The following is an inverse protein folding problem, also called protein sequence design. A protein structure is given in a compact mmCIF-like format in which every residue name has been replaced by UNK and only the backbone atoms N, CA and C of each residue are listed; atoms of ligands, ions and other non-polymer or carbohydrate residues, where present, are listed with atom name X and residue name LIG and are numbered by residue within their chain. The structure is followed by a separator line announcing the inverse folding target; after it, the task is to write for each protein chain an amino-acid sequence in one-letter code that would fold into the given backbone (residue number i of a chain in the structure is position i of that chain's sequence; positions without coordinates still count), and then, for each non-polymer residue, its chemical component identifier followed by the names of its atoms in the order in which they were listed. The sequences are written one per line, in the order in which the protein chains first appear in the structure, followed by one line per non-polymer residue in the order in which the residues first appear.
data_IF_069848743805
#
_entry.id   IF_069848743805
#
_cell.length_a   1.000
_cell.length_b   1.000
_cell.length_c   1.000
_cell.angle_alpha   90.00
_cell.angle_beta   90.00
_cell.angle_gamma   90.00
#
_symmetry.space_group_name_H-M   'P 1'
#
loop_
_entity.id
_entity.type
_entity.pdbx_description
1 polymer ?
#
# COMPACT_ATOMS: atom_id res chain seq x y z
N UNK A 1 -13.48 18.96 -13.06
CA UNK A 1 -13.54 19.52 -11.51
C UNK A 1 -12.21 19.30 -10.75
N UNK A 2 -11.09 20.16 -10.77
CA UNK A 2 -9.83 20.74 -10.41
C UNK A 2 -10.14 20.73 -8.77
N UNK A 3 -9.92 19.84 -8.12
CA UNK A 3 -10.56 19.69 -6.84
C UNK A 3 -8.84 20.80 -6.44
N UNK A 4 -9.06 21.19 -5.41
CA UNK A 4 -7.76 22.31 -4.85
C UNK A 4 -6.39 21.82 -4.77
N UNK A 5 -5.38 22.50 -5.20
CA UNK A 5 -3.99 21.78 -5.43
C UNK A 5 -3.43 21.28 -4.04
N UNK A 6 -3.89 21.94 -3.06
CA UNK A 6 -3.06 21.09 -1.76
C UNK A 6 -3.63 20.22 -1.29
N UNK A 7 -4.83 19.16 -1.14
CA UNK A 7 -5.50 18.09 -0.73
C UNK A 7 -4.76 17.25 -1.38
N UNK A 8 -4.03 16.80 -2.33
CA UNK A 8 -3.75 15.24 -3.30
C UNK A 8 -2.40 15.21 -3.01
N UNK A 9 -1.36 15.76 -2.08
CA UNK A 9 0.23 15.60 -1.93
C UNK A 9 0.03 14.10 -1.75
N UNK A 10 0.86 13.36 -2.76
CA UNK A 10 1.76 11.63 -3.10
C UNK A 10 0.34 11.16 -3.25
N UNK A 11 -0.03 11.52 -3.98
CA UNK A 11 -0.67 10.98 -5.39
C UNK A 11 -0.14 10.29 -6.19
N UNK A 12 -0.62 8.95 -7.40
CA UNK A 12 0.06 8.47 -8.01
C UNK A 12 1.25 9.50 -8.52
N UNK A 13 2.54 8.56 -8.68
CA UNK A 13 3.56 9.52 -9.01
C UNK A 13 4.49 10.47 -8.44
N UNK A 14 3.81 10.71 -7.40
CA UNK A 14 3.98 11.72 -6.65
C UNK A 14 4.96 10.77 -5.55
N UNK A 15 6.01 10.68 -5.54
CA UNK A 15 7.11 9.84 -4.82
C UNK A 15 8.03 10.82 -3.94
N UNK A 16 8.08 11.73 -4.37
CA UNK A 16 9.03 13.12 -3.58
C UNK A 16 8.00 13.67 -2.59
N UNK A 17 6.62 13.77 -2.65
CA UNK A 17 6.01 14.50 -1.41
C UNK A 17 6.15 13.40 -0.45
N UNK A 18 5.48 12.02 -0.65
CA UNK A 18 6.15 10.75 0.08
C UNK A 18 7.40 10.80 0.94
N UNK A 19 8.58 11.23 -0.07
CA UNK A 19 9.70 11.22 0.96
C UNK A 19 9.99 12.24 1.66
N UNK A 20 9.55 13.18 1.65
CA UNK A 20 9.31 15.16 2.01
C UNK A 20 8.67 14.42 3.33
N UNK A 21 7.68 14.21 3.21
CA UNK A 21 6.72 13.66 4.25
C UNK A 21 7.02 12.49 5.36
N UNK A 22 8.00 11.59 4.88
CA UNK A 22 8.58 10.09 5.78
C UNK A 22 9.56 11.32 6.55
N UNK A 23 10.27 11.42 5.83
CA UNK A 23 11.40 12.56 6.54
C UNK A 23 11.10 13.67 7.62
N UNK A 24 9.97 14.37 7.08
CA UNK A 24 9.60 14.92 7.92
C UNK A 24 8.90 14.74 9.38
N UNK A 25 8.54 13.65 9.05
CA UNK A 25 7.21 12.85 10.47
C UNK A 25 8.53 12.44 11.05
N UNK A 26 9.82 11.62 11.06
CA UNK A 26 11.24 11.01 11.18
C UNK A 26 12.03 12.33 11.99
N UNK A 27 11.99 13.29 11.36
CA UNK A 27 12.60 14.62 11.90
C UNK A 27 11.87 15.43 13.51
N UNK A 28 10.23 14.67 13.33
CA UNK A 28 9.99 15.61 14.31
C UNK A 28 10.23 15.23 16.26
N UNK A 29 9.74 16.16 16.57
CA UNK A 29 9.97 15.84 18.28
C UNK A 29 9.28 14.36 18.46
N UNK A 30 10.05 13.62 18.80
CA UNK A 30 9.51 11.84 19.05
C UNK A 30 10.20 11.39 18.40
N UNK A 31 10.39 11.50 16.89
CA UNK A 31 10.98 11.04 16.02
C UNK A 31 10.35 9.89 14.90
N UNK A 32 8.56 10.18 15.18
CA UNK A 32 7.94 9.22 14.73
C UNK A 32 7.48 7.85 15.70
N UNK A 33 7.94 8.41 17.10
CA UNK A 33 7.45 7.08 18.53
C UNK A 33 7.76 5.72 17.96
N UNK A 34 6.67 5.17 18.24
CA UNK A 34 6.75 3.31 17.71
C UNK A 34 6.75 3.23 16.34
N UNK A 35 5.99 4.91 15.26
CA UNK A 35 6.30 4.05 14.00
C UNK A 35 7.83 5.09 13.29
N UNK A 36 8.38 4.72 14.33
CA UNK A 36 10.14 5.37 13.69
C UNK A 36 10.47 4.33 12.58
N UNK A 37 10.75 2.86 13.03
CA UNK A 37 10.96 1.56 12.13
C UNK A 37 10.06 1.67 10.68
N UNK A 38 8.72 1.79 10.58
CA UNK A 38 8.32 1.94 9.75
C UNK A 38 8.39 2.67 9.01
N UNK A 39 8.30 4.02 9.29
CA UNK A 39 8.34 5.14 8.78
C UNK A 39 10.07 5.88 7.79
N UNK A 40 10.83 4.72 8.60
CA UNK A 40 12.38 4.59 8.03
C UNK A 40 12.28 3.52 6.76
N UNK A 41 11.43 2.49 6.83
CA UNK A 41 11.49 1.67 5.68
C UNK A 41 10.70 2.03 4.69
N UNK A 42 9.05 3.00 4.93
CA UNK A 42 8.54 3.40 3.84
C UNK A 42 9.40 4.77 3.26
N UNK A 43 10.49 5.54 3.81
CA UNK A 43 11.42 6.17 3.82
C UNK A 43 12.26 5.63 2.23
N UNK A 44 12.79 4.23 2.42
CA UNK A 44 13.67 3.64 1.58
C UNK A 44 12.67 3.42 0.39
N UNK A 45 11.84 2.40 0.91
CA UNK A 45 11.02 1.97 0.10
C UNK A 45 10.36 3.20 -1.19
N UNK A 46 10.18 4.02 -0.53
CA UNK A 46 10.18 5.33 -1.32
C UNK A 46 10.84 6.09 -2.45
N UNK A 47 12.39 6.11 -1.96
CA UNK A 47 13.34 6.13 -2.58
C UNK A 47 13.79 5.36 -3.78
N UNK A 48 13.76 4.20 -3.02
CA UNK A 48 13.32 3.15 -4.69
C UNK A 48 12.68 3.78 -6.09
N UNK A 49 11.44 3.84 -5.20
CA UNK A 49 10.06 3.95 -6.16
C UNK A 49 10.55 5.01 -7.03
N UNK A 50 11.03 6.33 -6.26
CA UNK A 50 11.43 7.61 -7.25
C UNK A 50 12.12 7.54 -8.43
N UNK A 51 13.83 6.59 -7.81
CA UNK A 51 14.65 6.65 -8.60
C UNK A 51 14.14 5.30 -9.66
N UNK A 52 13.25 4.67 -9.54
CA UNK A 52 12.78 3.67 -10.54
C UNK A 52 11.64 4.55 -11.70
N UNK A 53 10.81 5.32 -11.47
CA UNK A 53 9.73 5.74 -11.82
C UNK A 53 10.46 6.63 -12.89
N UNK A 54 11.81 7.46 -13.22
CA UNK A 54 12.59 8.01 -14.26
C UNK A 54 13.33 6.80 -15.14
N UNK A 55 13.14 5.67 -14.70
CA UNK A 55 13.88 4.72 -15.32
C UNK A 55 13.13 4.40 -16.96
N UNK A 56 13.73 4.42 -18.36
CA UNK A 56 13.21 4.22 -19.39
C UNK A 56 12.25 2.84 -19.86
N UNK A 57 12.63 1.63 -18.87
CA UNK A 57 12.15 0.59 -19.06
C UNK A 57 10.61 0.37 -18.40
N UNK A 58 10.75 1.38 -17.16
CA UNK A 58 9.59 1.55 -16.24
C UNK A 58 8.54 2.82 -16.84
N UNK A 59 8.77 3.75 -17.71
CA UNK A 59 8.25 4.54 -17.92
C UNK A 59 7.09 3.71 -19.27
N UNK A 60 8.48 3.50 -20.34
CA UNK A 60 7.79 2.57 -21.31
C UNK A 60 6.39 1.21 -21.15
N UNK A 61 6.74 0.52 -20.06
CA UNK A 61 5.84 -0.69 -19.61
C UNK A 61 4.88 0.59 -18.90
N UNK A 62 4.73 1.22 -18.19
CA UNK A 62 3.72 2.16 -17.46
C UNK A 62 2.98 2.80 -18.77
N UNK A 63 3.51 3.03 -19.65
CA UNK A 63 2.75 3.78 -21.08
C UNK A 63 1.67 2.30 -22.21
N UNK A 64 2.59 1.24 -21.89
CA UNK A 64 1.84 0.13 -22.36
C UNK A 64 0.14 -0.44 -21.60
N UNK A 65 0.75 -0.51 -20.40
CA UNK A 65 -0.20 -0.12 -19.24
C UNK A 65 -1.35 0.26 -18.84
N UNK A 66 -1.05 1.99 -19.78
CA UNK A 66 -2.17 3.12 -19.25
C UNK A 66 -2.71 2.56 -21.14
N UNK A 67 -2.32 2.05 -21.95
CA UNK A 67 -2.91 2.30 -23.56
C UNK A 67 -4.14 1.47 -23.33
N UNK A 68 -5.17 2.30 -23.97
CA UNK A 68 -6.47 1.87 -24.50
C UNK A 68 -7.12 2.08 -22.95
N UNK A 69 -7.16 2.74 -22.03
CA UNK A 69 -7.85 3.47 -20.74
C UNK A 69 -9.28 3.99 -21.48
N UNK A 70 -9.03 5.06 -22.22
CA UNK A 70 -10.16 5.76 -22.49
C UNK A 70 -10.90 4.94 -23.72
N UNK A 71 -10.65 3.97 -24.43
CA UNK A 71 -11.48 2.76 -25.04
C UNK A 71 -12.15 1.65 -23.74
N UNK A 72 -11.49 1.32 -22.63
CA UNK A 72 -12.14 0.84 -21.52
C UNK A 72 -13.39 1.71 -20.97
N UNK A 73 -12.48 3.11 -20.58
CA UNK A 73 -13.73 3.71 -20.20
C UNK A 73 -14.96 3.98 -20.73
N UNK A 74 -14.62 4.47 -22.46
CA UNK A 74 -15.85 4.24 -23.39
C UNK A 74 -16.83 3.55 -23.26
N UNK A 75 -15.92 2.25 -23.08
CA UNK A 75 -16.88 0.74 -23.22
C UNK A 75 -17.75 0.42 -22.22
N UNK A 76 -17.66 1.14 -21.20
CA UNK A 76 -17.63 0.86 -19.64
C UNK A 76 -17.10 0.01 -19.25
N UNK A 77 -16.04 -0.71 -19.28
CA UNK A 77 -14.79 -1.65 -18.70
C UNK A 77 -14.00 -1.26 -17.58
N UNK A 78 -13.89 -2.04 -16.46
CA UNK A 78 -13.54 -1.91 -15.38
C UNK A 78 -12.31 -2.99 -15.17
N UNK A 79 -10.78 -3.43 -14.53
CA UNK A 79 -10.19 -1.65 -14.70
C UNK A 79 -9.68 -0.99 -15.52
N UNK A 80 -9.42 -0.06 -15.96
CA UNK A 80 -8.96 1.03 -17.08
C UNK A 80 -7.74 0.51 -17.04
N UNK A 81 -6.65 0.17 -16.39
CA UNK A 81 -5.28 -0.47 -16.85
C UNK A 81 -5.24 -1.66 -17.43
N UNK A 82 -4.06 -1.72 -18.23
CA UNK A 82 -3.74 -3.11 -18.74
C UNK A 82 -3.05 -4.15 -17.92
N UNK A 83 -3.56 -4.77 -16.66
CA UNK A 83 -2.88 -5.69 -16.04
C UNK A 83 -2.08 -7.00 -16.45
N UNK A 84 -2.92 -7.49 -17.54
CA UNK A 84 -1.61 -8.27 -18.04
C UNK A 84 -0.40 -8.08 -18.83
N UNK A 85 -0.73 -6.68 -19.25
CA UNK A 85 0.74 -5.63 -19.60
C UNK A 85 1.52 -5.48 -18.72
N UNK A 86 1.28 -5.55 -17.40
CA UNK A 86 1.95 -5.03 -16.50
C UNK A 86 2.74 -6.10 -15.74
N UNK A 87 2.65 -7.33 -15.96
CA UNK A 87 2.92 -8.64 -15.16
C UNK A 87 4.48 -8.66 -15.08
N UNK A 88 5.05 -9.10 -16.90
CA UNK A 88 6.54 -8.93 -17.00
C UNK A 88 7.15 -7.88 -16.13
N UNK A 89 6.56 -6.66 -16.55
CA UNK A 89 7.16 -5.21 -16.36
C UNK A 89 7.44 -5.51 -14.54
N UNK A 90 6.76 -6.18 -14.28
CA UNK A 90 6.53 -5.58 -12.50
C UNK A 90 7.15 -6.60 -12.05
N UNK A 91 7.76 -8.02 -12.58
CA UNK A 91 7.99 -9.34 -12.39
C UNK A 91 9.98 -8.83 -12.06
N UNK A 92 10.36 -8.19 -13.32
CA UNK A 92 11.52 -7.91 -13.79
C UNK A 92 12.17 -6.72 -12.79
N UNK A 93 11.27 -6.20 -12.37
CA UNK A 93 11.37 -5.16 -10.75
C UNK A 93 11.71 -6.06 -9.44
N UNK A 94 11.29 -6.62 -9.10
CA UNK A 94 11.48 -7.52 -7.96
C UNK A 94 13.08 -7.97 -7.59
N UNK A 95 13.82 -8.34 -8.47
CA UNK A 95 15.47 -8.59 -8.14
C UNK A 95 15.82 -7.26 -8.17
N UNK A 96 15.79 -6.21 -8.57
CA UNK A 96 16.41 -4.92 -9.02
C UNK A 96 15.70 -4.01 -7.02
N UNK A 97 14.45 -4.18 -6.82
CA UNK A 97 13.80 -3.69 -5.53
C UNK A 97 14.94 -4.30 -3.95
N UNK A 98 14.83 -5.84 -4.47
CA UNK A 98 15.57 -6.58 -3.54
C UNK A 98 17.13 -6.33 -3.38
N UNK A 99 17.72 -6.30 -4.34
CA UNK A 99 19.04 -5.50 -4.21
C UNK A 99 19.36 -4.03 -3.31
N UNK A 100 18.59 -3.37 -4.23
CA UNK A 100 18.13 -2.13 -3.86
C UNK A 100 17.99 -1.79 -2.13
N UNK A 101 17.19 -2.68 -1.27
CA UNK A 101 16.66 -2.46 -0.24
C UNK A 101 17.57 -3.18 0.92
N UNK A 102 17.79 -4.13 0.19
CA UNK A 102 18.82 -5.35 0.97
C UNK A 102 20.20 -5.11 1.20
N UNK A 103 20.41 -4.42 0.24
CA UNK A 103 21.93 -4.17 0.23
C UNK A 103 22.56 -5.21 -0.06
N UNK A 104 22.54 -6.97 -0.28
CA UNK A 104 23.11 -7.92 -1.10
C UNK A 104 22.81 -8.15 -2.54
N UNK A 105 23.76 -8.18 -2.98
CA UNK A 105 23.88 -8.72 -4.52
C UNK A 105 23.56 -10.06 -4.57
N UNK A 106 22.72 -10.21 -5.38
CA UNK A 106 21.84 -11.67 -5.86
C UNK A 106 22.82 -12.07 -7.25
N UNK A 107 23.71 -11.12 -7.63
CA UNK A 107 24.24 -11.55 -9.23
C UNK A 107 25.05 -12.26 -9.03
N UNK A 108 25.15 -13.59 -10.20
CA UNK A 108 26.16 -14.57 -10.36
C UNK A 108 26.42 -15.73 -9.48
N UNK A 109 25.45 -16.33 -9.14
CA UNK A 109 25.55 -17.39 -8.65
C UNK A 109 24.77 -18.23 -9.35
N UNK A 110 24.84 -18.46 -10.53
CA UNK A 110 23.94 -19.30 -11.46
C UNK A 110 25.11 -20.26 -11.80
N UNK A 111 24.83 -21.49 -10.78
CA UNK A 111 25.20 -23.06 -10.71
C UNK A 111 25.22 -23.60 -9.81
N UNK A 112 24.05 -24.86 -9.38
CA UNK A 112 24.65 -26.05 -8.75
C UNK A 112 24.13 -25.46 -6.73
N UNK A 113 22.77 -25.39 -6.80
CA UNK A 113 22.19 -26.22 -5.41
C UNK A 113 21.75 -27.33 -5.84
N UNK A 114 21.67 -28.19 -4.99
CA UNK A 114 21.06 -29.80 -5.23
C UNK A 114 19.65 -29.95 -5.26
N UNK A 115 19.13 -30.51 -5.82
CA UNK A 115 17.90 -30.91 -5.84
C UNK A 115 16.69 -31.56 -4.97
N UNK A 116 16.27 -30.18 -4.28
CA UNK A 116 15.76 -30.33 -2.78
C UNK A 116 14.21 -30.37 -3.31
N UNK A 117 13.31 -31.71 -3.12
CA UNK A 117 12.21 -32.12 -3.66
C UNK A 117 10.99 -30.80 -3.03
N UNK A 118 10.86 -30.07 -3.50
CA UNK A 118 9.68 -29.49 -3.48
C UNK A 118 8.64 -29.60 -3.69
N UNK A 119 7.86 -30.30 -2.23
CA UNK A 119 6.39 -30.73 -2.12
C UNK A 119 5.73 -29.70 -2.57
N UNK A 120 4.47 -29.64 -3.54
CA UNK A 120 3.46 -28.85 -3.62
C UNK A 120 2.81 -27.89 -2.40
N UNK A 121 2.72 -26.60 -2.65
CA UNK A 121 2.37 -25.82 -1.55
C UNK A 121 0.62 -25.79 -2.32
N UNK A 122 -0.14 -27.00 -2.23
CA UNK A 122 -1.86 -26.92 -2.36
C UNK A 122 -2.39 -26.48 -0.75
N UNK A 123 -3.41 -25.90 -0.99
CA UNK A 123 -3.42 -25.25 0.41
C UNK A 123 -4.41 -26.03 1.89
N UNK A 124 -4.57 -25.00 2.51
CA UNK A 124 -4.81 -25.70 3.92
C UNK A 124 -5.49 -24.44 4.89
N UNK A 125 -6.48 -23.48 4.74
CA UNK A 125 -7.46 -23.30 5.40
C UNK A 125 -7.56 -23.33 7.26
N UNK A 126 -6.72 -23.00 7.63
CA UNK A 126 -7.22 -23.66 8.89
C UNK A 126 -7.07 -22.50 9.98
N UNK A 127 -7.61 -22.25 10.92
CA UNK A 127 -8.03 -20.93 11.91
C UNK A 127 -7.05 -21.25 12.62
N UNK A 128 -6.63 -19.70 12.74
CA UNK A 128 -5.79 -19.84 14.45
C UNK A 128 -6.87 -19.24 15.51
N UNK A 129 -6.99 -19.83 16.35
CA UNK A 129 -7.38 -19.71 17.42
C UNK A 129 -6.66 -19.85 18.44
N UNK A 130 -6.10 -18.80 19.47
CA UNK A 130 -5.38 -18.61 20.75
C UNK A 130 -4.59 -19.00 21.34
N UNK A 131 -3.47 -18.91 21.65
CA UNK A 131 -2.64 -18.90 23.17
C UNK A 131 -1.98 -18.08 23.61
N UNK A 132 -2.30 -17.24 24.85
CA UNK A 132 -1.46 -16.51 25.47
C UNK A 132 -0.71 -17.53 26.25
N UNK A 133 1.30 -16.91 26.07
CA UNK A 133 2.01 -17.18 27.41
C UNK A 133 2.67 -16.21 27.65
N UNK A 134 2.87 -15.62 28.65
CA UNK A 134 4.28 -14.07 28.72
C UNK A 134 5.41 -15.09 28.87
N UNK A 135 6.48 -14.10 28.53
CA UNK A 135 7.74 -13.69 29.26
C UNK A 135 8.35 -12.91 29.44
N UNK A 136 8.54 -12.23 30.16
CA UNK A 136 9.39 -10.74 30.22
C UNK A 136 11.01 -11.20 30.30
N UNK A 137 11.79 -10.33 29.68
CA UNK A 137 12.82 -10.51 30.70
C UNK A 137 14.27 -10.24 29.62
N UNK A 138 15.59 -9.55 29.68
CA UNK A 138 16.28 -9.36 29.18
C UNK A 138 16.45 -7.86 28.29
N UNK A 139 16.98 -7.18 28.50
CA UNK A 139 17.68 -5.93 28.11
C UNK A 139 19.81 -6.52 27.76
N UNK A 140 20.40 -6.25 27.33
CA UNK A 140 21.37 -6.48 26.59
C UNK A 140 22.13 -5.96 25.24
N UNK A 141 23.42 -4.99 25.95
CA UNK A 141 24.27 -4.91 24.87
C UNK A 141 24.26 -4.24 23.27
N UNK A 142 24.80 -3.08 23.33
CA UNK A 142 25.05 -2.64 22.04
C UNK A 142 26.11 -3.00 20.83
N UNK A 143 25.88 -2.86 20.12
CA UNK A 143 27.48 -3.56 19.01
C UNK A 143 27.20 -2.33 18.15
N UNK A 144 28.03 -1.52 18.07
CA UNK A 144 28.90 -0.50 16.83
C UNK A 144 29.01 -1.23 15.76
N UNK A 145 28.40 -1.84 14.62
CA UNK A 145 29.04 -2.29 13.39
C UNK A 145 28.50 -1.38 12.34
N UNK A 146 30.04 -0.19 11.76
CA UNK A 146 29.38 0.24 10.92
C UNK A 146 29.50 -0.75 9.41
N UNK A 147 28.24 -0.97 9.29
CA UNK A 147 28.16 -1.74 8.04
C UNK A 147 27.33 -0.56 6.91
N UNK A 148 28.14 -0.75 5.39
CA UNK A 148 27.08 -0.10 4.17
C UNK A 148 25.53 -0.23 4.46
N UNK A 149 25.26 0.86 4.43
CA UNK A 149 23.91 1.51 4.18
C UNK A 149 22.45 0.52 4.06
N UNK A 150 22.34 -0.48 4.84
CA UNK A 150 21.17 -1.03 4.77
C UNK A 150 19.63 -1.02 5.67
N UNK A 151 18.55 -0.29 5.09
CA UNK A 151 17.38 -0.38 5.94
C UNK A 151 17.24 -1.28 6.58
N UNK A 152 17.60 -1.56 8.43
CA UNK A 152 17.02 -2.48 9.25
C UNK A 152 15.63 -3.26 8.82
N UNK A 153 15.51 -3.86 7.62
CA UNK A 153 14.58 -4.65 7.37
C UNK A 153 14.15 -6.01 8.44
N UNK A 154 13.29 -6.37 8.90
CA UNK A 154 12.87 -7.37 8.76
C UNK A 154 13.57 -9.33 8.91
N UNK A 155 14.27 -9.94 9.15
CA UNK A 155 14.60 -10.74 8.88
C UNK A 155 13.72 -11.91 7.73
N UNK A 156 12.56 -12.06 8.01
CA UNK A 156 11.42 -12.63 7.03
C UNK A 156 11.62 -12.07 5.42
N UNK A 157 11.50 -10.77 5.66
CA UNK A 157 11.42 -10.17 4.55
C UNK A 157 12.33 -10.07 3.57
N UNK A 158 13.78 -9.83 4.60
CA UNK A 158 15.41 -10.26 3.46
C UNK A 158 15.34 -11.65 3.16
N UNK A 159 14.44 -12.35 3.69
CA UNK A 159 14.85 -13.83 3.20
C UNK A 159 14.08 -14.32 1.64
N UNK A 160 12.88 -13.78 1.87
CA UNK A 160 11.65 -13.69 1.34
C UNK A 160 11.83 -13.06 -0.30
N UNK A 161 12.59 -12.41 0.24
CA UNK A 161 12.96 -10.98 -0.82
C UNK A 161 14.12 -11.49 -1.58
N UNK A 162 15.73 -12.05 -1.06
CA UNK A 162 16.19 -13.07 -1.31
C UNK A 162 16.35 -14.30 -2.38
N UNK A 163 14.65 -15.10 -2.09
CA UNK A 163 14.56 -16.07 -2.40
C UNK A 163 13.71 -15.15 -3.60
N UNK A 164 13.30 -14.83 -3.65
CA UNK A 164 12.33 -14.22 -5.13
C UNK A 164 13.42 -13.56 -6.22
N UNK A 165 14.33 -12.83 -5.83
CA UNK A 165 15.09 -12.53 -6.46
C UNK A 165 15.94 -13.47 -7.30
N UNK A 166 16.07 -14.50 -6.19
CA UNK A 166 16.83 -15.92 -7.51
C UNK A 166 15.81 -16.83 -7.99
N UNK A 167 14.41 -16.66 -7.60
CA UNK A 167 13.68 -17.58 -8.90
C UNK A 167 13.74 -16.92 -10.14
N UNK A 168 12.93 -17.96 -11.07
CA UNK A 168 12.94 -17.42 -12.42
C UNK A 168 11.82 -16.79 -12.59
N UNK A 169 11.81 -16.23 -13.95
CA UNK A 169 11.11 -15.23 -14.30
C UNK A 169 9.59 -15.46 -14.25
N UNK A 170 9.46 -16.68 -14.98
CA UNK A 170 8.33 -17.85 -14.94
C UNK A 170 7.50 -17.17 -13.54
N UNK A 171 7.89 -17.89 -12.31
CA UNK A 171 7.95 -17.76 -11.18
C UNK A 171 7.39 -16.49 -10.47
N UNK A 172 8.38 -15.66 -10.40
CA UNK A 172 8.13 -14.47 -10.42
C UNK A 172 7.08 -14.00 -11.12
N UNK A 173 6.78 -13.83 -12.30
CA UNK A 173 5.52 -13.64 -13.77
C UNK A 173 4.04 -14.06 -12.43
N UNK A 174 3.99 -15.67 -12.34
CA UNK A 174 3.00 -15.95 -11.62
C UNK A 174 2.99 -15.47 -10.52
N UNK A 175 3.34 -14.93 -9.54
CA UNK A 175 3.37 -14.52 -8.51
C UNK A 175 2.51 -13.17 -8.34
N UNK A 176 3.33 -12.11 -9.33
CA UNK A 176 2.69 -11.38 -9.53
C UNK A 176 1.70 -11.08 -10.64
N UNK A 177 0.79 -12.30 -10.88
CA UNK A 177 -0.28 -12.40 -11.66
C UNK A 177 -1.55 -12.27 -10.60
N UNK A 178 -1.14 -13.68 -9.82
CA UNK A 178 -2.28 -13.87 -8.55
C UNK A 178 -1.88 -12.88 -7.67
N UNK A 179 -1.04 -12.02 -6.89
CA UNK A 179 -1.19 -10.36 -6.52
C UNK A 179 -1.92 -9.40 -7.20
N UNK A 180 -2.45 -9.30 -8.65
CA UNK A 180 -3.06 -8.54 -9.38
C UNK A 180 -4.40 -8.92 -9.60
N UNK A 181 -4.52 -10.48 -9.61
CA UNK A 181 -5.84 -10.96 -9.21
C UNK A 181 -6.47 -10.46 -7.76
N UNK A 182 -5.67 -11.20 -6.77
CA UNK A 182 -6.46 -11.17 -5.40
C UNK A 182 -5.23 -10.24 -4.66
N UNK A 183 -4.82 -8.87 -4.35
CA UNK A 183 -4.23 -8.13 -3.56
C UNK A 183 -3.99 -8.43 -2.21
N UNK A 184 -5.15 -9.19 -1.69
CA UNK A 184 -5.19 -9.94 0.17
C UNK A 184 -4.52 -11.16 -0.04
N UNK A 185 -4.60 -12.13 -1.24
CA UNK A 185 -4.23 -13.19 -1.42
C UNK A 185 -2.56 -13.82 -1.35
N UNK A 186 -1.56 -13.15 -1.96
CA UNK A 186 -0.37 -13.61 -1.75
C UNK A 186 0.43 -13.84 -0.08
N UNK A 187 0.98 -13.85 0.94
CA UNK A 187 1.62 -14.12 1.64
C UNK A 187 2.07 -12.55 2.17
N UNK A 188 1.70 -12.14 3.32
CA UNK A 188 2.27 -10.47 3.47
C UNK A 188 3.61 -10.28 3.04
N UNK A 189 4.70 -11.14 3.64
CA UNK A 189 5.83 -11.19 2.87
C UNK A 189 5.96 -11.07 1.78
N UNK A 190 5.36 -11.86 0.89
CA UNK A 190 5.58 -11.97 -0.81
C UNK A 190 5.22 -10.87 -1.48
N UNK A 191 3.78 -10.47 -0.92
CA UNK A 191 3.33 -9.50 -0.97
C UNK A 191 4.04 -7.90 -1.00
N UNK A 192 4.39 -7.92 0.06
CA UNK A 192 5.22 -7.00 -0.07
C UNK A 192 6.34 -6.30 -0.81
N UNK A 193 7.28 -7.38 -1.95
CA UNK A 193 7.76 -7.04 -2.59
C UNK A 193 7.46 -7.36 -3.97
N UNK A 194 6.51 -7.72 -3.72
CA UNK A 194 5.54 -7.39 -5.38
C UNK A 194 4.86 -5.74 -5.31
N UNK A 195 4.54 -5.32 -4.03
CA UNK A 195 4.07 -4.20 -4.31
C UNK A 195 5.19 -3.27 -4.32
N UNK A 196 6.08 -3.33 -4.08
CA UNK A 196 7.68 -2.52 -3.93
C UNK A 196 7.78 -2.13 -5.29
N UNK A 197 7.93 -3.36 -6.15
CA UNK A 197 8.39 -3.10 -7.51
C UNK A 197 7.03 -3.07 -8.10
N UNK A 198 6.20 -3.22 -8.12
CA UNK A 198 4.85 -2.83 -8.64
C UNK A 198 4.63 -1.13 -8.94
N UNK A 199 4.89 -0.32 -7.80
CA UNK A 199 4.29 0.94 -7.53
C UNK A 199 4.85 1.91 -8.96
N UNK A 200 6.37 1.97 -9.12
CA UNK A 200 6.65 3.08 -10.29
C UNK A 200 5.77 2.35 -11.50
N UNK A 201 5.58 1.17 -11.62
CA UNK A 201 4.70 1.14 -13.08
C UNK A 201 3.52 1.67 -12.90
N UNK A 202 2.43 0.97 -12.09
CA UNK A 202 1.02 1.21 -11.77
C UNK A 202 1.15 2.28 -11.27
N UNK A 203 1.55 3.62 -10.48
CA UNK A 203 1.64 4.70 -10.37
C UNK A 203 1.92 5.89 -11.27
N UNK A 204 2.72 5.58 -12.37
CA UNK A 204 3.06 6.01 -13.68
C UNK A 204 1.98 5.82 -15.02
N UNK A 205 1.54 4.50 -14.97
CA UNK A 205 0.47 4.20 -15.84
C UNK A 205 -1.18 5.22 -14.82
N UNK A 206 -1.34 5.12 -14.09
CA UNK A 206 -2.59 5.93 -13.13
C UNK A 206 -2.34 6.96 -13.30
N UNK A 207 -0.85 7.88 -12.91
CA UNK A 207 -0.98 9.38 -13.34
C UNK A 207 -1.24 9.56 -15.10
N UNK A 208 -1.00 8.64 -15.81
CA UNK A 208 -0.81 8.85 -17.11
C UNK A 208 -3.03 8.63 -17.79
N UNK A 209 -3.43 8.07 -16.84
CA UNK A 209 -4.99 8.12 -16.87
C UNK A 209 -5.58 8.97 -16.27
N UNK A 210 -6.83 9.48 -16.42
CA UNK A 210 -7.75 10.48 -15.97
C UNK A 210 -8.72 9.51 -15.17
N UNK A 211 -9.47 10.13 -14.28
CA UNK A 211 -9.96 9.43 -12.76
C UNK A 211 -11.55 9.70 -13.17
N UNK A 212 -12.02 8.61 -13.09
CA UNK A 212 -13.46 8.38 -13.72
C UNK A 212 -14.44 9.35 -12.17
N UNK A 213 -15.13 9.91 -13.05
CA UNK A 213 -16.38 10.44 -11.86
C UNK A 213 -17.28 9.86 -11.31
N UNK A 214 -18.13 10.18 -10.50
CA UNK A 214 -18.92 9.53 -9.49
C UNK A 214 -19.81 8.65 -10.21
N UNK A 215 -20.30 9.34 -11.24
CA UNK A 215 -21.70 9.00 -12.17
C UNK A 215 -21.15 7.40 -12.95
N UNK A 216 -19.50 7.38 -13.30
CA UNK A 216 -18.92 6.89 -14.25
C UNK A 216 -18.81 5.72 -13.67
N UNK A 217 -18.15 5.39 -11.82
CA UNK A 217 -18.13 4.27 -10.89
C UNK A 217 -18.11 4.94 -9.55
N UNK A 218 -18.74 3.70 -8.79
CA UNK A 218 -19.50 3.82 -7.67
C UNK A 218 -19.26 2.54 -6.96
N UNK A 219 -18.15 1.49 -7.31
CA UNK A 219 -17.88 0.46 -7.10
C UNK A 219 -16.01 0.82 -5.89
N UNK A 220 -16.22 -0.01 -4.73
CA UNK A 220 -15.62 -0.39 -3.61
C UNK A 220 -13.74 -0.40 -4.20
N UNK A 221 -13.83 -1.09 -5.65
CA UNK A 221 -12.23 -1.80 -6.18
C UNK A 221 -11.65 -0.13 -6.38
N UNK A 222 -10.72 -0.24 -6.94
CA UNK A 222 -9.63 0.99 -7.32
C UNK A 222 -10.35 0.97 -9.10
N UNK A 223 -11.15 2.06 -9.22
CA UNK A 223 -11.50 1.57 -11.10
C UNK A 223 -10.23 1.93 -11.64
N UNK A 224 -9.30 2.31 -11.64
CA UNK A 224 -7.43 2.27 -12.81
C UNK A 224 -7.34 0.73 -12.68
N UNK A 225 -6.72 0.14 -11.65
CA UNK A 225 -6.23 -1.12 -11.10
C UNK A 225 -7.43 -2.13 -10.48
N UNK A 226 -8.38 -2.17 -10.32
CA UNK A 226 -9.00 -3.17 -9.50
C UNK A 226 -8.33 -3.37 -8.07
N UNK A 227 -7.25 -2.77 -7.37
CA UNK A 227 -7.01 -2.66 -6.24
C UNK A 227 -8.14 -2.26 -5.18
N UNK A 228 -7.27 -2.85 -4.12
CA UNK A 228 -8.33 -2.42 -2.67
C UNK A 228 -7.63 -0.95 -1.98
N UNK A 229 -8.52 -0.33 -1.60
CA UNK A 229 -8.51 1.12 -0.49
C UNK A 229 -7.75 0.72 0.45
N UNK A 230 -6.49 1.42 0.80
CA UNK A 230 -5.55 1.55 1.79
C UNK A 230 -6.43 2.40 2.98
N UNK A 231 -6.52 3.71 2.53
CA UNK A 231 -7.11 4.55 3.42
C UNK A 231 -8.31 4.95 2.70
N UNK A 232 -8.87 6.28 3.53
CA UNK A 232 -9.84 7.18 3.17
C UNK A 232 -9.57 8.23 3.54
N UNK A 233 -10.00 9.28 2.75
CA UNK A 233 -10.16 10.86 2.90
C UNK A 233 -11.06 11.14 3.02
N UNK A 234 -11.53 12.82 4.09
CA UNK A 234 -12.65 13.47 3.65
C UNK A 234 -11.93 14.47 3.56
N UNK A 235 -12.61 15.16 2.25
CA UNK A 235 -11.82 16.50 1.63
C UNK A 235 -12.03 17.45 3.07
N UNK A 236 -11.40 19.01 3.01
CA UNK A 236 -11.81 20.02 3.26
C UNK A 236 -13.13 20.38 2.50
N UNK A 237 -14.32 21.05 3.13
CA UNK A 237 -15.30 21.86 2.28
C UNK A 237 -14.65 22.81 1.37
N UNK A 238 -15.34 22.66 0.16
CA UNK A 238 -14.99 23.68 -0.75
C UNK A 238 -16.43 24.47 -1.04
N UNK A 239 -16.90 25.48 -1.00
CA UNK A 239 -17.82 26.22 -0.82
C UNK A 239 -18.97 26.07 -1.92
N UNK A 240 -18.53 25.17 -2.82
CA UNK A 240 -19.11 24.90 -3.82
C UNK A 240 -20.36 23.69 -3.85
N UNK A 241 -20.50 22.56 -2.72
CA UNK A 241 -20.64 21.52 -2.68
C UNK A 241 -22.07 21.38 -1.59
N UNK A 242 -22.99 21.86 -2.03
CA UNK A 242 -24.64 21.58 -1.18
C UNK A 242 -24.82 20.29 -0.88
N UNK A 243 -23.77 19.31 -0.57
CA UNK A 243 -23.88 17.71 -0.51
C UNK A 243 -22.49 17.87 0.63
N UNK A 244 -22.26 18.60 1.15
CA UNK A 244 -21.28 18.07 2.47
C UNK A 244 -19.58 18.33 1.65
N UNK A 245 -18.89 17.47 2.38
CA UNK A 245 -17.75 16.86 2.17
C UNK A 245 -17.54 15.69 1.19
N UNK A 246 -17.00 15.68 0.44
CA UNK A 246 -16.50 14.26 -0.10
C UNK A 246 -15.82 13.18 0.11
N UNK A 247 -16.21 12.05 0.43
CA UNK A 247 -15.04 11.02 0.93
C UNK A 247 -14.21 10.63 -0.74
N UNK A 248 -13.08 10.34 -0.49
CA UNK A 248 -12.28 9.72 -1.17
C UNK A 248 -11.75 8.52 -0.66
N UNK A 249 -11.60 7.48 -1.52
CA UNK A 249 -10.51 5.90 -0.92
C UNK A 249 -9.02 6.01 -2.16
N UNK A 250 -8.29 5.85 -1.32
CA UNK A 250 -6.80 5.98 -1.62
C UNK A 250 -6.30 4.25 -2.01
N UNK A 251 -6.33 3.85 -3.30
CA UNK A 251 -5.67 2.56 -3.58
C UNK A 251 -4.10 2.51 -3.00
N UNK A 252 -4.25 1.54 -2.49
CA UNK A 252 -2.64 0.94 -1.94
C UNK A 252 -2.36 -0.13 -2.76
N UNK A 253 -2.26 -0.03 -4.04
CA UNK A 253 -1.66 -1.04 -5.24
C UNK A 253 -0.81 1.05 -6.17
N UNK A 254 -1.91 1.53 -7.36
CA UNK A 254 -1.72 2.53 -7.70
C UNK A 254 -1.60 3.92 -7.40
N UNK A 255 -1.83 3.98 -6.14
CA UNK A 255 -2.41 5.21 -4.90
C UNK A 255 -3.13 6.08 -5.72
N UNK A 256 -3.71 5.88 -6.61
CA UNK A 256 -4.83 6.76 -7.29
C UNK A 256 -6.13 6.93 -6.32
N UNK A 257 -6.79 7.75 -6.50
CA UNK A 257 -8.06 8.26 -5.61
C UNK A 257 -9.43 8.10 -6.56
N UNK A 258 -10.58 7.77 -5.96
CA UNK A 258 -11.93 7.80 -6.26
C UNK A 258 -12.85 8.39 -5.02
N UNK A 259 -13.86 9.02 -5.92
CA UNK A 259 -15.00 9.02 -4.70
C UNK A 259 -15.68 8.39 -4.44
N UNK A 260 -16.40 7.90 -2.93
CA UNK A 260 -17.05 7.09 -3.07
C UNK A 260 -18.04 7.13 -1.69
N UNK A 261 -19.21 6.43 -1.13
CA UNK A 261 -20.13 7.28 -0.53
C UNK A 261 -19.22 6.74 0.79
N UNK A 262 -20.09 7.72 1.58
CA UNK A 262 -19.63 8.17 3.02
C UNK A 262 -20.33 7.09 4.11
N UNK A 263 -21.27 6.39 3.84
CA UNK A 263 -22.05 6.00 4.74
C UNK A 263 -22.04 4.54 4.02
N UNK A 264 -21.05 3.53 3.59
CA UNK A 264 -20.89 2.44 3.20
C UNK A 264 -19.84 1.79 3.34
N UNK A 265 -19.65 0.32 3.71
CA UNK A 265 -18.39 -0.04 3.94
C UNK A 265 -17.64 -0.14 2.69
N UNK A 266 -16.22 -0.11 2.37
CA UNK A 266 -15.04 0.20 1.56
C UNK A 266 -15.12 -1.40 1.51
N UNK A 267 -15.69 -2.40 1.88
CA UNK A 267 -15.75 -3.98 1.61
C UNK A 267 -16.46 -4.64 1.58
N UNK A 268 -17.34 -4.71 2.11
CA UNK A 268 -18.57 -5.56 1.75
C UNK A 268 -19.59 -5.02 1.44
N UNK A 269 -19.88 -3.39 1.22
CA UNK A 269 -21.05 -2.77 1.12
C UNK A 269 -22.10 -2.97 2.25
N UNK A 270 -21.71 -2.93 3.01
CA UNK A 270 -23.19 -2.49 4.16
C UNK A 270 -23.34 -1.03 4.26
N UNK A 271 -24.54 -0.73 4.44
CA UNK A 271 -25.14 0.42 4.45
C UNK A 271 -25.95 0.95 5.69
N UNK A 272 -26.06 0.31 6.41
CA UNK A 272 -27.29 0.35 7.83
C UNK A 272 -25.68 1.10 8.78
N UNK A 273 -26.29 2.67 8.73
CA UNK A 273 -25.05 3.15 9.51
C UNK A 273 -25.37 2.60 11.15
N UNK A 274 -25.91 1.95 11.32
CA UNK A 274 -25.68 1.21 12.64
C UNK A 274 -24.91 0.28 12.92
N UNK A 275 -24.29 -0.41 11.97
CA UNK A 275 -23.65 -1.59 11.86
C UNK A 275 -21.88 -1.04 11.05
N UNK A 276 -21.71 0.30 11.47
CA UNK A 276 -20.97 1.33 10.48
C UNK A 276 -20.13 2.21 11.76
N UNK A 277 -19.69 1.60 13.23
CA UNK A 277 -19.53 2.31 14.09
C UNK A 277 -17.95 3.24 13.44
N UNK A 278 -17.73 4.68 13.89
CA UNK A 278 -16.65 5.28 13.59
C UNK A 278 -15.94 5.28 15.01
N UNK A 279 -14.49 5.56 15.28
CA UNK A 279 -13.85 5.91 16.25
C UNK A 279 -12.70 6.64 16.66
N UNK A 280 -13.03 7.50 16.99
CA UNK A 280 -12.10 8.74 16.68
C UNK A 280 -11.15 8.91 17.96
N UNK A 281 -10.00 9.10 17.68
CA UNK A 281 -8.76 9.26 19.26
C UNK A 281 -9.48 11.20 19.65
N UNK A 282 -8.99 11.25 21.08
CA UNK A 282 -9.73 12.05 22.02
C UNK A 282 -7.97 13.15 21.25
N UNK A 283 -6.97 12.69 20.92
CA UNK A 283 -5.83 13.59 20.96
C UNK A 283 -5.50 14.02 19.30
N UNK A 284 -6.12 12.54 18.40
CA UNK A 284 -5.90 12.92 17.11
C UNK A 284 -7.30 13.02 16.10
N UNK A 285 -8.10 14.41 16.12
CA UNK A 285 -9.53 14.07 15.69
C UNK A 285 -9.30 14.15 14.03
N UNK A 286 -8.12 14.83 13.26
CA UNK A 286 -7.96 14.25 12.13
C UNK A 286 -7.89 13.11 11.38
N UNK A 287 -7.65 11.74 12.21
CA UNK A 287 -7.54 10.27 12.10
C UNK A 287 -8.64 9.88 12.59
N UNK A 288 -9.08 8.54 11.94
CA UNK A 288 -9.99 7.82 12.28
C UNK A 288 -10.51 6.33 12.11
N UNK A 289 -10.82 5.49 12.52
CA UNK A 289 -10.74 4.37 12.16
C UNK A 289 -12.64 4.02 12.31
N UNK A 290 -13.02 4.00 10.35
CA UNK A 290 -14.57 3.26 10.64
C UNK A 290 -14.47 1.78 10.04
N UNK A 291 -15.20 1.52 11.14
CA UNK A 291 -15.05 0.01 11.18
C UNK A 291 -16.73 -0.51 10.39
N UNK A 292 -16.68 -2.09 10.33
CA UNK A 292 -17.83 -2.32 10.03
C UNK A 292 -17.79 -3.49 10.77
N UNK A 293 -19.86 -3.99 11.31
CA UNK A 293 -19.67 -5.00 12.19
C UNK A 293 -20.35 -6.35 11.33
N UNK A 294 -20.62 -5.70 10.01
CA UNK A 294 -20.94 -7.19 8.94
C UNK A 294 -19.34 -7.37 8.51
N UNK A 295 -18.27 -7.06 8.25
CA UNK A 295 -17.61 -7.91 7.98
C UNK A 295 -16.12 -7.95 8.83
N UNK A 296 -16.52 -7.26 10.08
CA UNK A 296 -14.87 -7.19 10.61
C UNK A 296 -14.17 -6.41 10.51
N UNK A 297 -14.57 -5.76 9.60
CA UNK A 297 -13.05 -5.04 8.44
C UNK A 297 -12.95 -3.29 9.10
N UNK A 298 -11.85 -3.02 8.70
CA UNK A 298 -12.35 -1.02 8.64
C UNK A 298 -11.04 -0.19 7.87
N UNK A 299 -11.28 0.64 7.70
CA UNK A 299 -10.45 1.26 6.75
C UNK A 299 -10.31 2.76 7.84
N UNK A 300 -8.93 2.73 7.77
CA UNK A 300 -8.48 4.28 8.26
C UNK A 300 -8.69 5.54 7.59
N UNK A 301 -9.69 6.84 8.25
CA UNK A 301 -9.89 7.78 7.71
C UNK A 301 -9.28 8.77 7.94
N UNK A 302 -8.74 9.72 7.12
CA UNK A 302 -8.36 10.89 7.42
C UNK A 302 -9.23 12.44 7.13
N UNK A 303 -9.77 12.80 7.97
CA UNK A 303 -10.80 14.02 8.23
C UNK A 303 -9.99 15.28 7.85
N UNK A 304 -9.77 15.79 6.76
CA UNK A 304 -9.11 17.34 6.16
C UNK A 304 -9.93 18.54 7.01
N UNK A 305 -10.65 17.75 7.23
CA UNK A 305 -11.55 19.03 7.97
C UNK A 305 -11.22 19.63 9.43
N UNK A 306 -10.55 18.44 10.00
CA UNK A 306 -10.15 18.20 11.21
C UNK A 306 -8.85 18.04 11.28
N UNK A 307 -8.32 19.01 10.32
CA UNK A 307 -6.87 18.59 10.20
C UNK A 307 -5.91 20.71 10.47
N UNK A 308 -6.82 21.19 10.27
CA UNK A 308 -6.41 22.35 10.77
C UNK A 308 -5.21 22.86 9.08
N UNK A 309 -5.63 22.78 8.60
CA UNK A 309 -4.18 22.94 7.52
C UNK A 309 -3.28 21.88 7.61
N UNK A 310 -3.19 20.96 8.14
CA UNK A 310 -1.87 20.04 8.45
C UNK A 310 -1.89 19.12 6.98
N UNK A 311 -0.32 19.26 6.31
CA UNK A 311 0.18 18.17 5.39
C UNK A 311 -0.40 16.77 5.80
N UNK A 312 -0.92 16.15 4.43
CA UNK A 312 -1.48 14.89 4.68
C UNK A 312 -0.96 14.34 3.16
N UNK A 313 0.10 13.14 3.54
CA UNK A 313 0.60 12.13 2.52
C UNK A 313 -0.23 11.32 2.78
N UNK A 314 -1.51 10.70 2.53
CA UNK A 314 -2.11 9.24 2.85
C UNK A 314 -1.14 8.11 3.24
N UNK A 315 -0.24 7.82 2.41
CA UNK A 315 0.03 6.12 2.14
C UNK A 315 1.40 6.63 3.27
N UNK A 316 2.26 7.55 3.54
CA UNK A 316 2.71 7.83 4.63
C UNK A 316 1.98 8.25 6.25
N UNK A 317 1.46 9.33 6.16
CA UNK A 317 0.16 9.10 7.81
C UNK A 317 -0.12 7.78 7.59
N UNK A 318 -0.61 6.94 6.64
CA UNK A 318 -0.87 5.66 7.25
C UNK A 318 0.11 4.83 8.48
N UNK A 319 1.22 4.60 7.97
CA UNK A 319 2.15 4.11 8.58
C UNK A 319 2.18 4.91 10.07
N UNK A 320 2.47 6.07 9.67
CA UNK A 320 2.71 7.32 11.17
C UNK A 320 1.77 6.90 11.97
N UNK A 321 0.39 6.34 11.86
CA UNK A 321 -0.93 6.34 12.39
C UNK A 321 -0.82 4.76 12.87
N UNK A 322 0.31 4.07 12.94
CA UNK A 322 0.00 2.36 13.10
C UNK A 322 -0.24 1.77 14.55
N UNK A 323 -0.71 2.68 15.50
CA UNK A 323 -0.98 2.56 16.61
C UNK A 323 -2.50 2.85 16.86
N UNK A 324 -2.96 3.11 15.37
CA UNK A 324 -4.81 2.82 15.54
C UNK A 324 -4.95 1.80 14.71
N UNK A 325 -3.70 1.43 13.94
CA UNK A 325 -4.26 -0.46 13.30
C UNK A 325 -4.15 -1.57 14.60
N UNK A 326 -3.14 -1.31 15.38
CA UNK A 326 -2.87 -2.07 16.26
C UNK A 326 -4.11 -2.35 17.33
N UNK A 327 -4.54 -1.02 17.84
CA UNK A 327 -5.42 -0.68 18.36
C UNK A 327 -7.50 -1.40 18.13
N UNK A 328 -7.26 -1.47 16.52
CA UNK A 328 -8.56 -1.62 15.67
C UNK A 328 -8.10 -3.30 16.27
N UNK A 329 -6.83 -3.64 15.40
CA UNK A 329 -7.03 -5.07 15.74
C UNK A 329 -7.31 -6.15 17.03
N UNK A 330 -6.79 -4.89 18.31
CA UNK A 330 -7.42 -5.97 19.50
C UNK A 330 -8.85 -5.38 20.00
N UNK A 331 -9.57 -4.27 19.06
CA UNK A 331 -10.90 -4.31 18.92
C UNK A 331 -11.94 -5.95 18.11
N UNK A 332 -10.82 -6.65 17.64
CA UNK A 332 -11.38 -8.03 16.51
C UNK A 332 -11.41 -7.45 15.25
N UNK A 333 -11.31 -6.01 14.96
CA UNK A 333 -10.71 -5.75 13.31
C UNK A 333 -10.01 -5.97 12.78
N UNK A 334 -10.20 -6.30 11.14
CA UNK A 334 -8.83 -6.46 10.33
C UNK A 334 -9.08 -5.61 9.63
N UNK A 335 -7.77 -5.68 8.61
CA UNK A 335 -7.41 -4.63 7.43
C UNK A 335 -7.34 -5.41 6.43
N UNK A 336 -7.83 -5.53 4.96
CA UNK A 336 -7.95 -6.37 4.12
C UNK A 336 -6.55 -5.98 3.60
N UNK A 337 -5.80 -5.52 3.51
CA UNK A 337 -5.05 -5.39 3.00
C UNK A 337 -3.97 -4.23 3.67
N UNK A 338 -2.52 -5.09 4.16
CA UNK A 338 -1.52 -4.50 4.90
C UNK A 338 -1.00 -3.55 4.50
N UNK A 339 -0.71 -2.95 5.69
CA UNK A 339 0.13 -1.47 5.23
C UNK A 339 1.67 -2.09 5.53
N UNK A 340 2.89 -0.64 4.76
CA UNK A 340 3.70 -1.07 5.33
C UNK A 340 4.74 -1.13 6.28
N UNK A 341 3.56 -0.94 7.42
CA UNK A 341 4.11 -0.95 8.53
C UNK A 341 3.72 -2.53 9.53
N UNK A 342 3.09 -3.27 8.06
CA UNK A 342 3.03 -5.11 8.52
C UNK A 342 1.81 -5.55 9.37
N UNK A 343 0.74 -4.23 9.63
CA UNK A 343 -0.87 -4.46 10.04
C UNK A 343 -1.56 -3.89 9.64
#
# INVERSE_FOLDING_TARGET
MTFGRGARRGGPGDFEARLARAEQLLAAPGGGGGAAGPLALVGSVVRFQAGRATAPAVVAAAGAVAAGADLRRAAGRFPLLDLDAAIAPIAAEIPVAVVSLTGVDVGASGAAGPAGSHAGLAGSHAGLAGSNAGGAGGAGGGGSGGGSGGVGLPEPLIAAGLALASAGEEERAGLVEAWLEDPAGPEAVLGFWVRVAAAPVLELARAAVATPGRDDWSGAACPACGGLAQVSVIAEESGEFMGGSPRSLVCGRCAGWWTFPRAICAWCSEADPRRLPSFVPDERRAVRIDGCETCSCYVKTFDLREAGGAELVPLVDDVATVALDLWAHDQGLARPLVSFAGV
#
